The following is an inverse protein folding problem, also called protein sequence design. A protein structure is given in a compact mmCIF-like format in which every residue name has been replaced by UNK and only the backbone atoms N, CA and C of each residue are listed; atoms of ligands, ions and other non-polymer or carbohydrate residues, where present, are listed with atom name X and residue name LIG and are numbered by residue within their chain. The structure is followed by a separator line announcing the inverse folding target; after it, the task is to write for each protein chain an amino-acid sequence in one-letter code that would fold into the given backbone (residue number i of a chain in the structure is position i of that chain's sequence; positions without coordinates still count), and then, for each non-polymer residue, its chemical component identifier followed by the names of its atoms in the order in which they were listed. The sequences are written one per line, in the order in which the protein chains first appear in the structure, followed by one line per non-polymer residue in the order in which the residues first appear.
data_IF_923899573125
#
_entry.id   IF_923899573125
#
_cell.length_a   1.000
_cell.length_b   1.000
_cell.length_c   1.000
_cell.angle_alpha   90.00
_cell.angle_beta   90.00
_cell.angle_gamma   90.00
#
_symmetry.space_group_name_H-M   'P 1'
#
loop_
_entity.id
_entity.type
_entity.pdbx_description
1 polymer ?
#
# COMPACT_ATOMS: atom_id res chain seq x y z
N UNK A 1 6.73 -8.55 -11.98
CA UNK A 1 6.98 -10.04 -12.79
C UNK A 1 8.70 -9.99 -12.39
N UNK A 2 9.22 -11.60 -12.55
CA UNK A 2 10.52 -12.36 -12.51
C UNK A 2 10.97 -12.99 -13.39
N UNK A 3 11.97 -12.18 -14.16
CA UNK A 3 12.93 -13.16 -15.69
C UNK A 3 13.22 -14.50 -15.44
N UNK A 4 14.13 -15.10 -16.05
CA UNK A 4 15.12 -16.00 -16.04
C UNK A 4 15.84 -15.75 -15.75
N UNK A 5 16.38 -14.92 -15.70
CA UNK A 5 17.95 -13.88 -15.36
C UNK A 5 17.66 -13.44 -13.70
N UNK A 6 16.84 -14.08 -13.21
CA UNK A 6 16.19 -12.80 -11.93
C UNK A 6 16.00 -11.72 -11.47
N UNK A 7 15.79 -10.81 -12.84
CA UNK A 7 15.42 -9.77 -12.96
C UNK A 7 13.99 -9.30 -12.48
N UNK A 8 13.72 -8.35 -11.78
CA UNK A 8 12.41 -7.93 -11.39
C UNK A 8 11.71 -7.02 -12.58
N UNK A 9 10.79 -7.17 -13.21
CA UNK A 9 10.08 -6.40 -14.39
C UNK A 9 8.82 -5.95 -13.81
N UNK A 10 8.67 -4.19 -13.86
CA UNK A 10 7.23 -3.94 -13.90
C UNK A 10 6.83 -3.67 -15.13
N UNK A 11 5.58 -3.88 -15.21
CA UNK A 11 4.96 -3.59 -16.38
C UNK A 11 3.41 -3.07 -16.33
N UNK A 12 2.86 -2.58 -17.69
CA UNK A 12 1.19 -1.97 -17.04
C UNK A 12 1.32 -0.59 -16.18
N UNK A 13 2.01 0.31 -17.05
CA UNK A 13 1.70 2.15 -16.85
C UNK A 13 0.42 3.12 -17.44
N UNK A 14 -0.40 1.87 -17.54
CA UNK A 14 -1.20 3.49 -17.99
C UNK A 14 -1.62 4.41 -16.76
N UNK A 15 -1.42 3.80 -15.45
CA UNK A 15 -2.06 4.96 -14.34
C UNK A 15 -0.88 5.37 -14.02
N UNK A 16 0.51 5.31 -14.59
CA UNK A 16 1.58 6.46 -14.17
C UNK A 16 1.99 7.57 -14.60
N UNK A 17 2.22 8.22 -13.23
CA UNK A 17 2.09 10.24 -13.76
C UNK A 17 3.02 10.14 -12.72
N UNK A 18 3.21 11.93 -12.68
CA UNK A 18 4.35 12.83 -12.09
C UNK A 18 3.38 13.31 -10.62
N UNK A 19 3.81 11.78 -9.51
CA UNK A 19 3.67 12.12 -8.38
C UNK A 19 4.84 11.94 -7.47
N UNK A 20 4.22 12.12 -5.97
CA UNK A 20 5.23 12.16 -5.30
C UNK A 20 6.07 10.35 -4.85
N UNK A 21 6.55 10.37 -4.93
CA UNK A 21 7.38 9.07 -4.68
C UNK A 21 6.52 7.58 -3.80
N UNK A 22 6.79 8.36 -2.69
CA UNK A 22 5.60 7.88 -1.06
C UNK A 22 4.35 7.30 -1.54
N UNK A 23 3.96 8.12 -2.53
CA UNK A 23 2.50 7.48 -2.95
C UNK A 23 2.59 5.97 -3.47
N UNK A 24 3.07 5.63 -4.67
CA UNK A 24 3.80 4.52 -4.81
C UNK A 24 4.23 3.45 -3.93
N UNK A 25 5.07 3.76 -2.76
CA UNK A 25 5.24 2.97 -1.53
C UNK A 25 3.82 2.51 -1.15
N UNK A 26 3.38 3.58 -1.02
CA UNK A 26 2.19 3.51 -0.34
C UNK A 26 0.91 2.47 -0.88
N UNK A 27 0.78 2.77 -1.93
CA UNK A 27 -0.34 2.03 -2.47
C UNK A 27 0.30 0.74 -3.15
N UNK A 28 1.86 0.39 -3.15
CA UNK A 28 2.35 -0.91 -3.19
C UNK A 28 1.80 -1.66 -1.95
N UNK A 29 2.32 -1.32 -1.10
CA UNK A 29 2.43 -1.47 0.42
C UNK A 29 0.55 -2.07 0.79
N UNK A 30 -0.30 -1.33 0.14
CA UNK A 30 -1.75 -1.80 0.20
C UNK A 30 -1.89 -2.87 -0.55
N UNK A 31 -1.60 -3.18 -1.88
CA UNK A 31 -1.58 -4.42 -2.82
C UNK A 31 -0.43 -5.27 -2.20
N UNK A 32 0.51 -5.50 -1.74
CA UNK A 32 1.29 -6.30 -1.88
C UNK A 32 2.18 -6.50 -0.58
N UNK A 33 1.83 -5.69 0.23
CA UNK A 33 2.42 -6.18 1.99
C UNK A 33 1.09 -6.17 3.22
N UNK A 34 -0.17 -5.81 2.70
CA UNK A 34 -0.73 -6.18 3.21
C UNK A 34 -1.48 -7.90 3.55
N UNK A 35 -1.78 -8.27 5.15
CA UNK A 35 -2.02 -9.69 4.93
C UNK A 35 -3.36 -9.04 6.07
N UNK A 36 -4.49 -9.76 5.70
CA UNK A 36 -5.56 -9.09 6.44
C UNK A 36 -5.88 -9.96 7.67
N UNK A 37 -5.53 -10.86 7.78
CA UNK A 37 -5.36 -11.99 8.93
C UNK A 37 -4.51 -11.54 9.85
N UNK A 38 -3.10 -11.21 9.34
CA UNK A 38 -2.02 -10.77 10.48
C UNK A 38 -1.90 -9.58 10.19
N UNK A 39 -2.11 -8.45 11.23
CA UNK A 39 -1.29 -7.28 11.70
C UNK A 39 0.16 -7.06 11.47
N UNK A 40 0.57 -8.17 11.74
CA UNK A 40 2.31 -8.37 12.49
C UNK A 40 2.95 -8.33 11.30
N UNK A 41 2.46 -9.24 10.67
CA UNK A 41 3.21 -9.82 9.12
C UNK A 41 2.91 -8.37 8.47
N UNK A 42 1.78 -7.56 8.35
CA UNK A 42 1.49 -6.87 7.33
C UNK A 42 2.82 -5.06 7.81
N UNK A 43 3.01 -4.95 8.89
CA UNK A 43 3.67 -4.34 9.60
C UNK A 43 5.30 -4.36 9.43
N UNK A 44 5.76 -5.90 9.30
CA UNK A 44 6.64 -6.34 8.97
C UNK A 44 7.18 -6.01 7.26
N UNK A 45 6.28 -6.72 6.88
CA UNK A 45 6.04 -6.06 5.24
C UNK A 45 6.21 -4.54 4.57
N UNK A 46 5.59 -3.96 5.16
CA UNK A 46 5.76 -2.47 5.22
C UNK A 46 7.15 -1.99 5.74
N UNK A 47 7.59 -2.42 6.63
CA UNK A 47 8.96 -2.01 6.98
C UNK A 47 10.16 -2.07 6.35
N UNK A 48 9.77 -3.19 5.60
CA UNK A 48 10.91 -4.71 4.55
C UNK A 48 10.75 -3.61 3.41
N UNK A 49 9.75 -2.81 2.85
CA UNK A 49 9.46 -2.44 1.69
C UNK A 49 9.99 -1.10 1.92
N UNK A 50 9.80 -0.25 2.65
CA UNK A 50 10.17 0.88 3.32
C UNK A 50 11.97 0.70 3.39
N UNK A 51 12.71 -0.20 3.90
CA UNK A 51 13.92 -0.42 4.58
C UNK A 51 14.12 -0.62 3.06
N UNK A 52 14.10 -1.12 2.41
CA UNK A 52 14.38 -1.74 0.61
C UNK A 52 14.80 -0.55 0.14
N UNK A 53 13.63 0.09 -0.23
CA UNK A 53 13.72 1.38 -1.08
C UNK A 53 14.65 2.29 -0.43
N UNK A 54 14.60 2.77 0.43
CA UNK A 54 15.49 3.68 1.09
C UNK A 54 16.85 2.88 1.08
N UNK A 55 17.70 2.06 0.69
CA UNK A 55 18.82 1.73 0.02
C UNK A 55 19.61 2.30 -0.84
N UNK A 56 18.65 2.31 -1.68
CA UNK A 56 18.87 3.03 -3.75
C UNK A 56 18.33 4.47 -3.35
N UNK A 57 17.16 4.88 -2.70
CA UNK A 57 16.75 6.13 -2.53
C UNK A 57 16.32 6.72 -1.30
N UNK A 58 17.10 7.44 -0.69
CA UNK A 58 16.64 8.06 0.76
C UNK A 58 15.30 8.86 0.60
N UNK A 59 14.66 8.18 1.65
CA UNK A 59 13.70 9.20 1.96
C UNK A 59 13.83 10.00 2.71
N UNK A 60 12.67 11.36 2.51
CA UNK A 60 13.32 12.51 3.35
C UNK A 60 12.07 12.08 4.73
N UNK A 61 12.36 12.86 6.17
CA UNK A 61 11.79 12.48 7.08
C UNK A 61 10.03 12.75 6.61
N UNK A 62 9.95 13.99 5.91
CA UNK A 62 8.46 14.41 6.04
C UNK A 62 8.01 13.10 4.85
N UNK A 63 8.55 12.80 3.46
CA UNK A 63 7.96 11.84 3.43
C UNK A 63 7.35 10.38 3.91
N UNK A 64 8.66 10.26 5.25
CA UNK A 64 7.80 9.09 5.65
C UNK A 64 7.23 9.25 6.99
N UNK A 65 6.94 10.70 7.52
CA UNK A 65 5.58 11.20 8.36
C UNK A 65 4.50 11.24 7.38
N UNK A 66 4.81 11.25 6.18
CA UNK A 66 3.38 11.33 5.41
C UNK A 66 2.65 9.84 4.54
N UNK A 67 3.60 8.89 5.09
CA UNK A 67 3.66 7.35 4.40
C UNK A 67 1.69 6.66 4.86
N UNK A 68 1.43 7.25 6.39
CA UNK A 68 0.82 6.70 6.77
C UNK A 68 -0.18 7.23 6.39
N UNK A 69 -0.71 9.06 6.25
CA UNK A 69 -1.60 9.53 5.54
C UNK A 69 -1.84 8.56 4.34
N UNK A 70 -1.27 8.60 3.28
CA UNK A 70 -1.16 8.14 2.04
C UNK A 70 -1.61 6.05 1.75
N UNK A 71 -1.23 5.88 2.87
CA UNK A 71 -1.33 4.36 2.99
C UNK A 71 -3.08 4.35 3.24
N UNK A 72 -3.29 5.19 4.36
CA UNK A 72 -5.35 5.67 4.79
C UNK A 72 -5.68 5.39 3.70
N UNK A 73 -5.50 6.76 2.54
CA UNK A 73 -5.99 7.81 1.47
C UNK A 73 -6.55 6.41 0.38
N UNK A 74 -5.07 5.50 0.06
CA UNK A 74 -4.92 4.42 -1.17
C UNK A 74 -6.36 3.57 -0.49
N UNK A 75 -6.32 2.98 0.55
CA UNK A 75 -7.30 1.95 1.30
C UNK A 75 -9.09 2.82 0.88
N UNK A 76 -8.61 3.94 1.40
CA UNK A 76 -9.92 4.91 1.07
C UNK A 76 -10.53 4.63 0.05
N UNK A 77 -9.70 4.81 -1.01
CA UNK A 77 -10.03 4.82 -2.38
C UNK A 77 -10.65 3.92 -3.04
N UNK A 78 -9.78 2.58 -2.44
CA UNK A 78 -10.36 1.50 -3.04
C UNK A 78 -12.02 1.05 -2.21
N UNK A 79 -11.98 1.45 -0.87
CA UNK A 79 -13.38 1.26 -0.56
C UNK A 79 -14.60 2.48 -1.11
N UNK A 80 -14.12 3.39 -1.23
CA UNK A 80 -15.04 4.46 -1.95
C UNK A 80 -15.38 4.03 -3.52
N UNK A 81 -14.56 3.37 -4.50
CA UNK A 81 -14.88 2.96 -5.52
C UNK A 81 -15.65 1.59 -5.74
N UNK A 82 -15.34 1.12 -4.59
CA UNK A 82 -15.76 -0.61 -4.89
C UNK A 82 -16.91 -0.28 -4.10
N UNK A 83 -17.55 1.05 -3.48
CA UNK A 83 -18.75 1.12 -2.92
C UNK A 83 -19.99 2.11 -3.91
N UNK A 84 -19.20 2.27 -4.84
CA UNK A 84 -19.61 3.00 -6.09
C UNK A 84 -20.17 2.14 -7.07
N UNK A 85 -19.45 1.01 -7.55
CA UNK A 85 -19.82 -0.11 -8.52
C UNK A 85 -20.69 -0.80 -7.86
N UNK A 86 -21.09 -0.67 -6.59
CA UNK A 86 -21.69 -1.90 -5.80
C UNK A 86 -23.45 -0.80 -6.08
N UNK A 87 -23.40 0.07 -5.85
CA UNK A 87 -24.68 1.19 -6.15
C UNK A 87 -25.30 1.39 -7.74
N UNK A 88 -24.21 0.38 -8.49
CA UNK A 88 -24.63 0.40 -10.27
C UNK A 88 -25.14 -0.67 -9.80
N UNK A 89 -24.49 -1.86 -9.35
CA UNK A 89 -25.19 -3.27 -10.01
C UNK A 89 -23.76 -4.24 -10.23
N UNK A 90 -22.77 -3.39 -10.42
CA UNK A 90 -21.26 -3.60 -10.96
C UNK A 90 -20.42 -4.67 -9.77
N UNK A 91 -20.92 -5.13 -9.05
CA UNK A 91 -20.10 -6.17 -8.01
C UNK A 91 -19.24 -7.56 -8.69
N UNK A 92 -18.23 -7.52 -8.88
CA UNK A 92 -17.61 -9.13 -9.07
C UNK A 92 -17.07 -9.47 -7.35
N UNK A 93 -16.69 -10.85 -7.46
CA UNK A 93 -16.38 -11.47 -6.64
C UNK A 93 -15.08 -11.00 -5.96
N UNK A 94 -14.07 -10.31 -7.09
CA UNK A 94 -13.14 -9.94 -7.06
C UNK A 94 -13.05 -8.28 -6.42
N UNK A 95 -14.05 -7.63 -6.86
CA UNK A 95 -14.30 -6.31 -6.05
C UNK A 95 -14.75 -6.86 -4.52
N UNK A 96 -15.38 -7.33 -4.30
CA UNK A 96 -15.13 -7.49 -2.52
C UNK A 96 -14.59 -8.08 -1.78
N UNK A 97 -13.53 -8.51 -2.80
CA UNK A 97 -12.19 -9.54 -2.19
C UNK A 97 -11.18 -7.76 -1.94
N UNK A 98 -11.04 -7.27 -2.79
CA UNK A 98 -10.46 -5.76 -2.72
C UNK A 98 -11.08 -4.77 -1.67
N UNK A 99 -12.17 -4.47 -1.89
CA UNK A 99 -13.00 -4.21 -0.97
C UNK A 99 -12.45 -4.20 0.74
N UNK A 100 -12.96 -6.19 0.90
CA UNK A 100 -12.64 -6.20 2.44
C UNK A 100 -11.05 -6.02 2.68
N UNK A 101 -10.31 -6.21 1.69
CA UNK A 101 -8.27 -5.77 1.80
C UNK A 101 -8.37 -4.07 2.17
N UNK A 102 -9.34 -3.80 1.60
CA UNK A 102 -8.86 -1.94 1.78
C UNK A 102 -9.65 -1.50 2.90
N UNK A 103 -11.18 -2.33 3.45
CA UNK A 103 -11.17 -1.95 4.98
C UNK A 103 -10.48 -2.29 6.43
N UNK A 104 -9.32 -3.92 5.68
CA UNK A 104 -8.60 -4.15 6.96
C UNK A 104 -7.12 -3.21 6.53
N UNK A 105 -6.34 -3.03 5.69
CA UNK A 105 -5.90 -2.25 5.21
C UNK A 105 -5.86 -0.67 6.55
N UNK A 106 -7.09 0.08 6.29
CA UNK A 106 -7.45 1.26 7.35
C UNK A 106 -7.90 0.77 8.52
N UNK A 107 -8.27 -0.40 8.66
CA UNK A 107 -8.45 -0.93 10.12
C UNK A 107 -7.10 -0.75 11.38
N UNK A 108 -6.41 -1.63 10.35
CA UNK A 108 -4.79 -1.62 10.75
C UNK A 108 -3.94 -0.55 11.11
N UNK A 109 -4.42 0.99 10.30
CA UNK A 109 -3.29 2.16 10.16
C UNK A 109 -3.87 2.29 11.26
N UNK A 110 -3.61 2.45 12.91
CA UNK A 110 -3.44 3.32 13.61
C UNK A 110 -2.34 3.63 14.38
N UNK A 111 -2.31 4.70 15.16
CA UNK A 111 -1.08 5.23 16.01
C UNK A 111 0.19 4.17 16.28
N UNK A 112 -0.34 2.72 16.96
CA UNK A 112 0.35 1.65 17.60
C UNK A 112 1.09 1.04 16.16
N UNK A 113 0.13 0.85 15.24
CA UNK A 113 0.89 0.09 14.01
C UNK A 113 1.45 1.29 13.20
N UNK A 114 1.99 2.38 13.16
CA UNK A 114 2.91 3.17 12.53
C UNK A 114 4.30 3.19 13.57
N UNK A 115 4.06 2.98 14.70
CA UNK A 115 5.03 3.73 15.87
C UNK A 115 6.41 2.54 15.70
N UNK A 116 6.46 1.54 15.12
CA UNK A 116 7.72 0.95 14.62
C UNK A 116 8.32 0.35 13.53
N UNK A 117 7.42 1.53 12.15
CA UNK A 117 7.51 1.35 10.94
C UNK A 117 8.35 2.91 10.64
N UNK A 118 8.03 3.83 11.50
CA UNK A 118 8.95 5.14 11.65
C UNK A 118 9.94 4.46 12.09
N UNK A 119 11.25 4.39 11.42
CA UNK A 119 12.78 4.54 11.88
C UNK A 119 12.99 5.93 12.47
N UNK A 120 12.47 6.24 13.55
CA UNK A 120 13.26 7.39 14.15
C UNK A 120 14.86 7.11 14.36
N UNK A 121 15.65 7.91 13.53
CA UNK A 121 17.37 7.93 14.13
C UNK A 121 17.42 8.40 15.53
#
# INVERSE_FOLDING_TARGET
MKDKNNKLWIIDFAVSNYIPRIIDLAVSSCNLCLDAENKENTKKKVKMILEEYQKYNKLTDYELEQFPLFFDIANAMGILQISHLNTLGELSEEDKFWYDESEKGLEFSNKEFWKDIHVKK
#
